data_IF_344599435754
#
_entry.id   IF_344599435754
#
_cell.length_a   1.000
_cell.length_b   1.000
_cell.length_c   1.000
_cell.angle_alpha   90.00
_cell.angle_beta   90.00
_cell.angle_gamma   90.00
#
_symmetry.space_group_name_H-M   'P 1'
#
loop_
_entity.id
_entity.type
_entity.pdbx_description
1 polymer ?
#
# COMPACT_ATOMS: atom_id res chain seq x y z
N UNK A 1 -1.27 25.78 11.68
CA UNK A 1 -1.26 24.28 10.99
C UNK A 1 -1.88 24.55 9.64
N UNK A 2 -1.31 24.87 8.49
CA UNK A 2 -1.87 24.35 7.47
C UNK A 2 -3.25 23.18 7.29
N UNK A 3 -3.88 22.75 7.26
CA UNK A 3 -4.84 22.14 6.98
C UNK A 3 -4.50 21.23 5.67
N UNK A 4 -3.76 19.85 5.22
CA UNK A 4 -4.32 19.58 4.30
C UNK A 4 -4.35 20.27 2.80
N UNK A 5 -3.89 20.88 1.97
CA UNK A 5 -4.76 21.75 1.13
C UNK A 5 -4.23 21.08 -0.04
N UNK A 6 -5.54 20.25 -0.65
CA UNK A 6 -5.14 19.79 -2.12
C UNK A 6 -5.18 20.80 -3.14
N UNK A 7 -4.13 20.63 -4.17
CA UNK A 7 -4.36 21.30 -5.06
C UNK A 7 -5.58 21.54 -6.00
N UNK A 8 -5.93 22.80 -6.06
CA UNK A 8 -7.14 23.12 -7.11
C UNK A 8 -7.18 22.42 -8.66
N UNK A 9 -8.11 21.32 -8.70
CA UNK A 9 -7.88 21.07 -10.32
C UNK A 9 -8.10 21.81 -11.48
N UNK A 10 -8.38 23.35 -11.39
CA UNK A 10 -8.75 24.17 -12.02
C UNK A 10 -7.29 25.55 -11.80
N UNK A 11 -6.50 25.20 -10.64
CA UNK A 11 -5.97 26.09 -10.44
C UNK A 11 -5.87 27.75 -10.69
N UNK A 12 -5.85 28.63 -11.38
CA UNK A 12 -5.74 29.93 -11.47
C UNK A 12 -7.33 30.11 -12.28
N UNK A 13 -8.30 29.24 -13.04
CA UNK A 13 -9.09 29.21 -13.80
C UNK A 13 -10.49 28.67 -12.87
N UNK A 14 -9.92 28.42 -11.59
CA UNK A 14 -11.31 28.25 -10.91
C UNK A 14 -12.27 29.49 -10.63
N UNK A 15 -13.53 29.39 -10.66
CA UNK A 15 -14.37 30.22 -10.29
C UNK A 15 -14.70 30.27 -8.74
N UNK A 16 -14.62 29.12 -8.22
CA UNK A 16 -15.27 29.35 -7.02
C UNK A 16 -14.00 29.05 -5.74
N UNK A 17 -13.43 29.75 -6.03
CA UNK A 17 -11.70 30.15 -4.85
C UNK A 17 -12.14 30.40 -3.30
N UNK A 18 -13.15 30.92 -3.41
CA UNK A 18 -14.14 31.46 -1.92
C UNK A 18 -14.84 30.33 -1.30
N UNK A 19 -15.22 29.77 -2.23
CA UNK A 19 -16.09 28.56 -1.75
C UNK A 19 -14.98 27.20 -1.29
N UNK A 20 -14.40 26.76 -1.63
CA UNK A 20 -13.01 25.69 -1.75
C UNK A 20 -11.75 26.40 -0.89
N UNK A 21 -12.15 27.01 0.64
CA UNK A 21 -10.81 27.81 0.80
C UNK A 21 -9.32 26.34 1.53
N UNK A 22 -10.03 25.38 1.68
CA UNK A 22 -9.04 23.92 1.35
C UNK A 22 -8.18 23.62 0.13
N UNK A 23 -8.54 24.36 -0.71
CA UNK A 23 -8.32 23.97 -2.01
C UNK A 23 -6.45 25.08 -2.36
N UNK A 24 -5.57 24.44 -2.75
CA UNK A 24 -4.33 25.27 -3.09
C UNK A 24 -4.77 26.20 -4.50
N UNK A 25 -4.96 27.29 -5.01
CA UNK A 25 -5.17 27.72 -6.19
C UNK A 25 -3.99 28.28 -6.62
N UNK A 26 -2.86 27.69 -6.41
CA UNK A 26 -1.43 27.75 -7.68
C UNK A 26 -1.61 27.68 -9.01
N UNK A 27 -0.86 28.73 -9.84
CA UNK A 27 -1.00 28.78 -10.96
C UNK A 27 0.13 27.65 -11.25
N UNK A 28 -0.39 26.65 -12.40
CA UNK A 28 0.21 25.71 -13.05
C UNK A 28 1.43 26.50 -13.96
N UNK A 29 2.59 25.71 -13.59
CA UNK A 29 3.58 26.45 -14.31
C UNK A 29 3.65 25.46 -15.56
N UNK A 30 2.73 24.70 -16.41
CA UNK A 30 2.54 24.58 -17.81
C UNK A 30 1.97 25.55 -18.48
N UNK A 31 2.74 24.85 -19.53
CA UNK A 31 2.73 25.96 -20.96
C UNK A 31 1.38 25.98 -21.22
N UNK A 32 0.26 26.93 -22.25
CA UNK A 32 -0.77 26.93 -22.70
C UNK A 32 -0.65 25.99 -24.01
N UNK A 33 -1.18 24.88 -24.54
CA UNK A 33 -1.40 24.26 -25.47
C UNK A 33 -1.83 25.52 -26.90
N UNK A 34 -0.58 25.37 -27.86
CA UNK A 34 -0.49 26.55 -29.04
C UNK A 34 -2.08 25.80 -29.95
N UNK A 35 -2.48 24.65 -29.79
CA UNK A 35 -3.65 24.43 -30.49
C UNK A 35 -5.50 24.76 -29.91
N UNK A 36 -5.36 25.24 -28.11
CA UNK A 36 -6.21 25.42 -27.10
C UNK A 36 -7.13 24.65 -27.79
N UNK A 37 -8.67 25.02 -28.12
CA UNK A 37 -9.40 23.73 -28.20
C UNK A 37 -9.64 23.08 -29.47
N UNK A 38 -8.76 23.46 -30.57
CA UNK A 38 -8.52 22.24 -31.56
C UNK A 38 -7.44 21.30 -31.12
N UNK A 39 -6.91 21.07 -29.92
CA UNK A 39 -5.98 20.12 -30.46
C UNK A 39 -6.24 18.54 -30.32
N UNK A 40 -5.68 17.89 -31.58
CA UNK A 40 -6.02 16.35 -31.50
C UNK A 40 -5.36 15.58 -30.27
N UNK A 41 -4.10 16.03 -29.78
CA UNK A 41 -3.57 15.70 -28.52
C UNK A 41 -4.11 15.66 -26.90
N UNK A 42 -5.65 16.70 -27.21
CA UNK A 42 -6.23 16.48 -25.55
C UNK A 42 -6.40 15.27 -24.98
N UNK A 43 -6.68 13.84 -25.53
CA UNK A 43 -6.69 12.41 -25.26
C UNK A 43 -5.17 12.50 -24.28
N UNK A 44 -4.14 12.34 -25.12
CA UNK A 44 -3.06 12.60 -24.13
C UNK A 44 -2.22 12.91 -23.02
N UNK A 45 -2.05 12.17 -21.87
CA UNK A 45 -2.15 12.09 -20.72
C UNK A 45 -0.74 13.01 -20.68
N UNK A 46 0.46 12.41 -21.45
CA UNK A 46 1.80 13.53 -21.33
C UNK A 46 1.62 14.48 -21.80
N UNK A 47 0.55 14.56 -23.19
CA UNK A 47 0.60 16.03 -23.40
C UNK A 47 -0.30 16.73 -22.64
N UNK A 48 -1.72 16.28 -21.75
CA UNK A 48 -2.37 16.76 -20.67
C UNK A 48 -1.59 17.04 -19.64
N UNK A 49 -0.57 16.63 -19.35
CA UNK A 49 0.56 16.37 -18.08
C UNK A 49 1.31 18.00 -18.43
N UNK A 50 1.53 18.39 -19.46
CA UNK A 50 2.71 19.13 -20.04
C UNK A 50 2.01 20.72 -20.29
N UNK A 51 0.61 20.57 -20.94
CA UNK A 51 0.12 21.65 -21.55
C UNK A 51 -1.05 22.00 -20.86
N UNK A 52 -1.89 23.10 -20.94
CA UNK A 52 -2.50 22.80 -20.25
C UNK A 52 -3.36 23.65 -21.45
N UNK A 53 -5.07 23.68 -21.05
CA UNK A 53 -6.25 23.71 -21.44
C UNK A 53 -7.28 25.04 -21.33
N UNK A 54 -8.04 25.76 -21.74
CA UNK A 54 -8.54 26.80 -20.81
C UNK A 54 -9.95 26.01 -20.29
N UNK A 55 -10.30 24.91 -21.13
CA UNK A 55 -12.10 24.66 -21.00
C UNK A 55 -12.01 23.14 -19.97
N UNK A 56 -10.36 22.73 -19.54
CA UNK A 56 -10.40 20.98 -19.07
C UNK A 56 -9.06 21.45 -17.69
N UNK A 57 -9.02 20.68 -16.76
CA UNK A 57 -8.42 20.80 -15.30
C UNK A 57 -7.15 21.17 -16.05
N UNK A 58 -6.37 21.66 -14.63
CA UNK A 58 -5.10 21.59 -15.32
C UNK A 58 -4.16 20.49 -15.06
N UNK A 59 -5.13 19.88 -13.73
CA UNK A 59 -4.17 18.58 -13.05
C UNK A 59 -5.17 17.20 -13.31
N UNK A 60 -4.70 16.02 -13.99
CA UNK A 60 -5.19 14.99 -13.99
C UNK A 60 -5.86 13.84 -12.76
N UNK A 61 -7.21 13.74 -12.39
CA UNK A 61 -7.41 12.89 -11.59
C UNK A 61 -7.13 11.77 -11.48
N UNK A 62 -6.22 11.00 -10.50
CA UNK A 62 -5.56 9.41 -10.79
C UNK A 62 -6.86 8.64 -10.71
N UNK A 63 -7.14 7.61 -11.55
CA UNK A 63 -7.78 6.88 -11.59
C UNK A 63 -7.57 5.65 -10.85
N UNK A 64 -8.99 5.21 -10.31
CA UNK A 64 -9.71 4.51 -9.36
C UNK A 64 -9.14 3.06 -9.77
N UNK A 65 -8.63 3.22 -11.06
CA UNK A 65 -8.46 1.89 -11.39
C UNK A 65 -7.23 1.35 -11.61
N UNK A 66 -6.29 2.62 -11.60
CA UNK A 66 -5.19 2.76 -11.88
C UNK A 66 -4.75 2.30 -13.30
N UNK A 67 -3.49 1.62 -13.16
CA UNK A 67 -2.95 0.58 -14.98
C UNK A 67 -3.89 -0.34 -15.65
N UNK A 68 -4.97 -0.67 -14.33
CA UNK A 68 -5.68 -1.39 -14.75
C UNK A 68 -7.16 -1.48 -15.61
N UNK A 69 -7.84 0.35 -15.30
CA UNK A 69 -8.46 1.14 -16.06
C UNK A 69 -9.14 0.45 -17.47
N UNK A 70 -10.20 -0.39 -17.44
CA UNK A 70 -10.54 -0.56 -18.99
C UNK A 70 -11.13 0.52 -19.42
N UNK A 71 -11.59 1.57 -19.16
CA UNK A 71 -12.02 2.37 -19.56
C UNK A 71 -10.77 3.27 -20.91
N UNK A 72 -11.09 3.38 -22.07
CA UNK A 72 -10.44 3.45 -23.38
C UNK A 72 -11.05 5.00 -23.93
N UNK A 73 -11.94 5.44 -23.25
CA UNK A 73 -12.94 6.57 -24.02
C UNK A 73 -12.12 7.49 -24.01
N UNK A 74 -12.24 8.99 -25.00
CA UNK A 74 -11.71 10.05 -24.90
C UNK A 74 -11.89 10.75 -23.57
N UNK A 75 -13.28 11.22 -23.23
CA UNK A 75 -13.77 11.74 -22.10
C UNK A 75 -13.34 11.36 -21.29
N UNK A 76 -12.79 9.97 -20.61
CA UNK A 76 -12.27 9.27 -19.86
C UNK A 76 -10.43 9.99 -19.49
N UNK A 77 -9.90 9.53 -20.93
CA UNK A 77 -8.58 10.06 -20.62
C UNK A 77 -7.79 11.36 -20.74
N UNK A 78 -9.18 12.44 -20.82
CA UNK A 78 -8.81 14.19 -20.69
C UNK A 78 -8.81 14.29 -19.38
N UNK A 79 -9.57 13.30 -18.57
CA UNK A 79 -9.80 13.63 -16.81
C UNK A 79 -8.99 12.90 -16.27
N UNK A 80 -8.47 11.68 -16.49
CA UNK A 80 -8.05 10.84 -15.68
C UNK A 80 -6.55 10.28 -15.60
N UNK A 81 -6.10 10.23 -14.77
CA UNK A 81 -4.30 9.73 -15.18
C UNK A 81 -4.23 8.26 -14.91
N UNK A 82 -3.73 7.64 -15.58
CA UNK A 82 -3.42 5.95 -15.00
C UNK A 82 -2.18 5.46 -14.66
N UNK A 83 -1.89 6.52 -14.48
CA UNK A 83 0.16 6.40 -13.68
C UNK A 83 1.01 6.46 -14.71
N UNK A 84 0.87 6.56 -16.17
CA UNK A 84 2.13 6.65 -17.30
C UNK A 84 3.04 7.38 -16.52
N UNK A 85 3.65 7.20 -16.15
CA UNK A 85 4.78 8.28 -15.73
C UNK A 85 5.61 8.58 -17.38
N UNK A 86 5.20 9.57 -17.76
CA UNK A 86 6.04 9.96 -18.72
C UNK A 86 7.69 10.17 -18.70
N UNK A 87 8.27 8.75 -19.44
CA UNK A 87 9.48 9.03 -19.64
C UNK A 87 9.75 10.57 -20.40
N UNK A 88 10.65 10.81 -18.91
CA UNK A 88 10.98 12.22 -19.60
C UNK A 88 12.04 12.27 -20.30
N UNK A 89 11.35 12.23 -21.60
CA UNK A 89 11.98 12.42 -22.82
C UNK A 89 13.26 13.57 -22.78
N UNK A 90 13.82 13.18 -22.02
CA UNK A 90 14.98 14.15 -21.96
C UNK A 90 15.46 13.95 -23.21
N UNK A 91 14.87 15.21 -24.05
CA UNK A 91 15.15 15.40 -25.72
C UNK A 91 16.81 15.30 -25.39
N UNK A 92 17.01 14.75 -26.16
CA UNK A 92 18.64 15.24 -26.96
C UNK A 92 18.14 16.29 -27.79
N UNK A 93 18.54 17.13 -26.82
CA UNK A 93 18.73 18.90 -27.51
C UNK A 93 20.05 18.10 -28.57
N UNK A 94 19.25 18.15 -30.16
CA UNK A 94 19.98 18.33 -30.91
C UNK A 94 20.89 19.52 -31.26
N UNK A 95 22.06 19.50 -30.29
CA UNK A 95 23.13 20.59 -30.78
C UNK A 95 23.36 20.55 -32.20
N UNK A 96 22.04 21.46 -33.18
CA UNK A 96 22.42 21.53 -34.56
C UNK A 96 24.05 22.29 -34.38
N UNK A 97 24.66 21.39 -34.94
CA UNK A 97 26.16 21.90 -35.50
C UNK A 97 26.00 23.51 -35.90
N UNK A 98 26.01 24.55 -34.96
CA UNK A 98 26.53 25.50 -35.38
C UNK A 98 27.66 26.04 -36.21
N UNK A 99 27.47 26.29 -37.06
CA UNK A 99 28.23 26.39 -38.54
C UNK A 99 29.39 27.86 -38.35
N UNK A 100 30.19 27.14 -38.06
CA UNK A 100 31.35 28.42 -37.65
C UNK A 100 31.29 29.21 -38.31
N UNK A 101 31.09 30.48 -37.86
CA UNK A 101 31.80 31.83 -37.79
C UNK A 101 32.98 31.93 -36.72
N UNK A 102 34.34 32.12 -37.63
CA UNK A 102 35.80 31.95 -36.89
C UNK A 102 35.71 33.55 -35.94
N UNK A 103 35.77 33.74 -34.89
CA UNK A 103 37.04 34.84 -35.01
C UNK A 103 37.51 34.52 -33.17
N UNK A 104 38.90 34.90 -33.91
CA UNK A 104 40.56 35.45 -32.43
C UNK A 104 40.09 34.87 -30.80
N UNK A 105 41.09 33.91 -30.73
CA UNK A 105 41.42 33.74 -29.32
C UNK A 105 42.42 35.30 -29.14
N UNK A 106 42.69 35.44 -27.87
CA UNK A 106 43.72 35.77 -27.03
C UNK A 106 44.61 34.68 -25.97
N UNK A 107 45.70 34.22 -26.27
CA UNK A 107 46.26 33.31 -25.06
C UNK A 107 45.99 33.67 -24.09
N UNK A 108 45.71 32.47 -23.20
CA UNK A 108 46.52 32.76 -21.72
C UNK A 108 46.88 31.55 -21.00
N UNK A 109 47.87 31.49 -20.11
CA UNK A 109 48.64 30.57 -19.91
C UNK A 109 48.19 29.56 -18.52
N UNK A 110 49.10 28.20 -18.44
CA UNK A 110 49.10 27.22 -17.64
C UNK A 110 48.70 27.31 -16.53
N UNK A 111 47.97 26.81 -15.64
CA UNK A 111 49.05 26.30 -14.40
C UNK A 111 48.50 24.79 -13.74
N UNK A 112 49.21 23.53 -14.24
CA UNK A 112 49.12 22.72 -13.92
C UNK A 112 49.28 22.34 -12.03
N UNK A 113 48.26 21.60 -11.42
CA UNK A 113 48.30 21.11 -10.31
C UNK A 113 47.81 19.52 -10.68
N UNK A 114 48.90 19.05 -9.55
CA UNK A 114 49.01 17.83 -9.82
C UNK A 114 48.09 16.90 -8.73
N UNK A 115 47.28 16.48 -8.71
CA UNK A 115 46.92 15.51 -7.70
C UNK A 115 46.46 14.03 -7.52
N UNK A 116 47.49 13.25 -6.61
CA UNK A 116 47.85 12.13 -6.89
C UNK A 116 46.54 10.87 -6.46
N UNK A 117 46.51 9.96 -7.76
CA UNK A 117 45.72 8.57 -7.73
C UNK A 117 45.98 7.99 -5.93
N UNK A 118 45.09 8.39 -5.51
CA UNK A 118 44.99 7.03 -4.09
C UNK A 118 43.73 6.55 -4.67
N UNK A 119 44.15 4.87 -5.31
CA UNK A 119 43.68 3.74 -5.72
C UNK A 119 43.73 2.69 -4.08
N UNK A 120 42.48 3.12 -3.76
CA UNK A 120 41.79 2.12 -2.49
C UNK A 120 40.41 1.24 -2.92
N UNK A 121 40.85 0.17 -3.02
CA UNK A 121 40.30 -0.98 -3.25
C UNK A 121 39.39 -1.36 -2.08
N UNK A 122 38.34 -0.68 -1.97
CA UNK A 122 37.14 -0.82 -0.83
C UNK A 122 35.89 -0.71 -1.45
N UNK A 123 35.04 -2.18 -1.82
CA UNK A 123 33.84 -1.87 -2.32
C UNK A 123 32.57 -1.26 -1.96
N UNK A 124 32.21 0.01 -2.10
CA UNK A 124 31.53 0.99 -1.34
C UNK A 124 30.34 0.20 -1.30
N UNK A 125 29.38 0.46 -0.63
CA UNK A 125 28.03 -0.46 0.11
C UNK A 125 27.21 0.89 -1.39
N UNK A 126 26.30 0.37 -1.42
CA UNK A 126 25.60 1.14 -2.68
C UNK A 126 24.32 1.69 -1.89
N UNK A 127 23.69 1.17 -0.60
CA UNK A 127 22.43 1.59 -0.39
C UNK A 127 22.75 2.57 1.48
N UNK A 128 22.55 3.83 1.40
CA UNK A 128 22.85 4.86 2.52
C UNK A 128 21.26 3.84 3.68
N UNK A 129 21.54 5.33 4.36
CA UNK A 129 19.88 4.83 5.47
C UNK A 129 18.57 5.01 5.01
N UNK A 130 18.42 5.73 3.98
CA UNK A 130 17.07 5.78 2.79
C UNK A 130 16.79 4.44 1.46
N UNK A 131 17.06 3.37 2.32
CA UNK A 131 16.53 2.08 2.09
C UNK A 131 15.45 2.09 1.60
N UNK A 132 14.72 2.27 0.47
CA UNK A 132 13.18 2.23 0.00
C UNK A 132 11.68 1.36 0.54
N UNK A 133 12.71 -0.34 1.07
CA UNK A 133 12.09 -1.49 0.85
C UNK A 133 12.49 -1.64 2.24
N UNK A 134 12.60 -0.79 3.78
CA UNK A 134 12.53 -1.48 4.77
C UNK A 134 11.48 -2.10 5.28
N UNK A 135 10.09 -2.30 5.21
CA UNK A 135 8.98 -2.66 5.31
C UNK A 135 9.31 -4.54 4.83
N UNK A 136 10.03 -4.65 4.13
CA UNK A 136 10.35 -5.95 3.59
C UNK A 136 11.00 -7.18 3.93
N UNK A 137 9.88 -8.05 4.53
CA UNK A 137 10.96 -8.63 4.89
C UNK A 137 11.61 -9.91 4.55
N UNK A 138 11.89 -10.14 3.27
CA UNK A 138 12.97 -10.66 2.20
C UNK A 138 13.78 -10.03 2.62
N UNK A 139 13.87 -8.62 2.38
CA UNK A 139 15.12 -8.04 2.15
C UNK A 139 16.06 -7.35 3.02
N UNK A 140 14.76 -7.32 4.40
CA UNK A 140 15.70 -7.24 5.89
C UNK A 140 16.73 -9.18 6.33
N UNK A 141 16.32 -9.94 5.66
CA UNK A 141 17.27 -11.10 5.87
C UNK A 141 18.31 -11.43 5.06
N UNK A 142 18.48 -10.42 4.07
CA UNK A 142 19.50 -10.92 2.97
C UNK A 142 20.83 -9.31 3.28
N UNK A 143 20.20 -8.41 4.13
CA UNK A 143 20.77 -7.52 3.69
C UNK A 143 20.81 -6.44 5.37
N UNK A 144 22.64 -6.48 5.75
CA UNK A 144 22.49 -6.27 7.24
C UNK A 144 22.29 -4.77 7.21
N UNK A 145 21.89 -4.14 7.72
CA UNK A 145 21.75 -2.40 8.38
C UNK A 145 22.54 -2.32 9.42
N UNK A 146 23.90 -2.02 9.06
CA UNK A 146 24.62 -2.01 10.25
C UNK A 146 24.29 -0.20 10.80
N UNK A 147 23.12 -0.20 11.77
CA UNK A 147 23.26 1.11 12.28
C UNK A 147 22.45 0.70 13.67
N UNK A 148 23.19 1.68 14.35
CA UNK A 148 22.96 1.36 15.83
C UNK A 148 21.98 2.28 16.23
N UNK A 149 20.68 2.10 16.99
CA UNK A 149 20.09 2.34 17.38
C UNK A 149 18.69 1.97 17.05
N UNK A 150 18.57 0.62 18.20
CA UNK A 150 17.44 0.16 18.57
C UNK A 150 16.74 0.90 19.28
N UNK A 151 16.06 1.87 19.29
CA UNK A 151 15.08 2.66 19.59
C UNK A 151 13.95 1.41 19.71
N UNK A 152 13.48 0.83 20.91
CA UNK A 152 12.37 0.72 21.05
C UNK A 152 11.39 1.18 20.78
N UNK A 153 10.58 0.40 19.18
CA UNK A 153 9.11 1.40 18.65
C UNK A 153 8.18 1.21 20.33
N UNK A 154 7.63 2.17 20.92
CA UNK A 154 6.89 2.74 21.62
C UNK A 154 5.90 2.14 20.88
N UNK A 155 4.07 1.32 21.02
CA UNK A 155 3.58 0.96 20.25
C UNK A 155 2.59 2.59 20.14
N UNK A 156 3.07 2.96 18.79
CA UNK A 156 2.34 3.77 18.25
C UNK A 156 0.91 4.43 18.39
N UNK A 157 0.61 4.85 19.39
CA UNK A 157 -0.34 5.66 19.60
C UNK A 157 -1.08 5.75 18.26
N UNK A 158 -2.04 4.87 17.92
CA UNK A 158 -3.04 5.18 16.48
C UNK A 158 -3.83 6.67 16.54
N UNK A 159 -3.61 7.43 15.37
CA UNK A 159 -4.63 8.97 15.37
C UNK A 159 -5.93 8.80 15.94
N UNK A 160 -6.52 9.37 16.80
CA UNK A 160 -7.54 9.17 17.77
C UNK A 160 -8.76 9.38 16.55
N UNK A 161 -9.82 8.43 16.90
CA UNK A 161 -10.71 8.37 15.66
C UNK A 161 -11.17 9.22 15.94
N UNK A 162 -12.17 9.71 14.89
CA UNK A 162 -13.56 10.37 15.37
C UNK A 162 -14.80 9.67 15.60
N UNK A 163 -15.40 10.22 17.09
CA UNK A 163 -16.47 9.28 17.18
C UNK A 163 -17.62 9.32 16.43
N UNK A 164 -18.24 7.99 16.25
CA UNK A 164 -18.84 7.77 15.09
C UNK A 164 -20.52 8.45 15.49
N UNK A 165 -20.96 9.37 14.52
CA UNK A 165 -22.17 10.19 14.54
C UNK A 165 -23.75 9.50 14.89
N UNK A 166 -23.40 8.24 14.60
CA UNK A 166 -24.69 6.92 15.18
C UNK A 166 -24.25 6.30 15.96
N UNK A 167 -23.27 6.35 16.97
CA UNK A 167 -23.02 5.64 17.90
C UNK A 167 -22.98 4.28 17.52
N UNK A 168 -23.66 3.47 18.91
CA UNK A 168 -23.80 2.27 19.09
C UNK A 168 -24.93 1.76 17.56
N UNK A 169 -25.64 2.27 17.14
CA UNK A 169 -26.21 1.98 16.20
C UNK A 169 -26.20 1.91 14.91
N UNK A 170 -24.86 2.69 14.27
CA UNK A 170 -24.08 3.04 13.26
C UNK A 170 -24.31 1.34 12.21
N UNK A 171 -24.96 1.74 11.27
CA UNK A 171 -24.74 0.19 9.79
C UNK A 171 -23.69 -0.26 10.14
N UNK A 172 -22.56 0.95 9.22
CA UNK A 172 -21.57 0.85 8.74
C UNK A 172 -20.16 0.21 9.67
N UNK A 173 -20.76 -0.24 10.82
CA UNK A 173 -19.75 -0.50 12.15
C UNK A 173 -19.10 -1.32 12.01
N UNK A 174 -19.28 -2.43 11.27
CA UNK A 174 -18.57 -3.65 10.95
C UNK A 174 -18.00 -3.30 9.19
N UNK A 175 -17.62 -2.38 8.89
CA UNK A 175 -17.35 -1.92 7.38
C UNK A 175 -15.46 -1.52 7.87
N UNK A 176 -14.65 -1.78 7.28
CA UNK A 176 -13.88 -1.83 7.47
C UNK A 176 -12.81 -0.60 7.75
N UNK A 177 -13.14 0.56 6.04
CA UNK A 177 -13.26 1.71 6.14
C UNK A 177 -13.75 2.77 6.64
N UNK A 178 -14.60 2.47 7.60
CA UNK A 178 -15.36 2.85 8.61
C UNK A 178 -14.76 3.29 9.72
N UNK A 179 -14.48 1.76 9.73
CA UNK A 179 -13.75 1.58 11.67
C UNK A 179 -12.50 2.19 11.31
N UNK A 180 -11.67 2.40 10.25
CA UNK A 180 -10.44 3.02 10.03
C UNK A 180 -10.47 4.51 10.98
N UNK A 181 -11.83 5.38 10.32
CA UNK A 181 -11.67 6.66 10.43
C UNK A 181 -12.58 6.75 11.81
N UNK A 182 -13.40 6.13 12.25
CA UNK A 182 -14.67 6.38 13.15
C UNK A 182 -14.54 5.27 14.54
N UNK A 183 -14.97 5.51 15.45
CA UNK A 183 -14.54 5.28 17.00
C UNK A 183 -16.04 4.76 17.42
N UNK A 184 -16.45 3.97 18.18
CA UNK A 184 -17.37 3.26 18.70
C UNK A 184 -17.85 3.45 20.30
N UNK A 185 -18.84 4.04 21.05
CA UNK A 185 -18.91 4.05 22.29
C UNK A 185 -18.29 1.84 22.85
N UNK A 186 -18.97 1.62 21.94
CA UNK A 186 -18.55 -0.11 22.64
C UNK A 186 -17.82 -0.63 21.96
N UNK A 187 -16.45 0.24 21.46
CA UNK A 187 -15.61 -0.23 21.13
C UNK A 187 -14.35 -0.34 22.39
N UNK A 188 -14.64 -0.40 23.55
CA UNK A 188 -13.74 -0.07 24.84
C UNK A 188 -13.02 -1.30 25.15
N UNK A 189 -12.21 -1.22 24.75
CA UNK A 189 -10.94 -2.35 25.17
C UNK A 189 -11.26 -3.79 25.26
N UNK A 190 -11.73 -4.26 24.28
CA UNK A 190 -11.51 -5.96 24.06
C UNK A 190 -11.02 -5.86 23.27
N UNK A 191 -9.79 -5.74 22.80
CA UNK A 191 -8.84 -5.82 21.51
C UNK A 191 -9.56 -7.10 21.29
N UNK A 192 -9.56 -7.24 19.87
CA UNK A 192 -9.72 -8.27 19.07
C UNK A 192 -9.00 -9.28 18.59
N UNK A 193 -9.03 -10.14 19.50
CA UNK A 193 -7.67 -11.11 19.50
C UNK A 193 -7.81 -11.79 17.89
N UNK A 194 -7.07 -11.69 17.24
CA UNK A 194 -6.70 -11.67 15.66
C UNK A 194 -7.20 -12.89 14.82
N UNK A 195 -7.81 -13.54 15.74
CA UNK A 195 -9.52 -14.78 15.32
C UNK A 195 -10.82 -14.15 14.07
N UNK A 196 -10.21 -13.30 13.02
CA UNK A 196 -11.06 -13.17 12.09
C UNK A 196 -12.58 -13.21 11.97
N UNK A 197 -13.06 -12.38 12.17
CA UNK A 197 -14.87 -12.23 11.73
C UNK A 197 -15.21 -12.48 10.94
N UNK A 198 -15.04 -14.16 10.83
CA UNK A 198 -15.85 -14.80 10.14
C UNK A 198 -17.41 -14.29 9.76
N UNK A 199 -17.68 -14.38 8.42
CA UNK A 199 -19.68 -13.96 8.38
C UNK A 199 -20.86 -15.37 9.25
N UNK A 200 -21.72 -14.79 9.88
CA UNK A 200 -22.64 -15.62 10.63
C UNK A 200 -23.05 -16.17 9.93
N UNK A 201 -23.17 -17.57 9.65
CA UNK A 201 -24.16 -18.42 8.97
C UNK A 201 -25.40 -18.28 9.20
N UNK A 202 -26.12 -18.28 7.34
CA UNK A 202 -27.34 -17.70 7.88
C UNK A 202 -28.35 -18.75 8.20
N UNK A 203 -28.15 -20.16 8.39
CA UNK A 203 -28.57 -21.01 9.23
C UNK A 203 -28.24 -21.54 10.43
N UNK A 204 -27.78 -20.79 11.21
CA UNK A 204 -26.81 -21.33 12.47
C UNK A 204 -26.70 -22.23 12.93
N UNK A 205 -26.95 -22.85 13.72
CA UNK A 205 -26.76 -24.57 14.29
C UNK A 205 -27.23 -25.60 13.51
N UNK A 206 -28.02 -25.13 12.66
CA UNK A 206 -28.55 -25.87 11.48
C UNK A 206 -28.46 -26.24 10.19
N UNK A 207 -27.32 -25.66 9.91
CA UNK A 207 -26.58 -25.90 8.61
C UNK A 207 -26.24 -27.00 8.11
N UNK A 208 -26.70 -27.22 6.90
CA UNK A 208 -25.84 -28.80 6.78
C UNK A 208 -24.30 -28.59 6.11
N UNK A 209 -24.13 -27.65 5.69
CA UNK A 209 -22.57 -27.49 5.16
C UNK A 209 -22.02 -27.55 6.70
N UNK A 210 -21.79 -27.39 7.95
CA UNK A 210 -21.30 -26.82 9.13
C UNK A 210 -19.99 -27.88 9.12
N UNK A 211 -19.89 -29.10 8.16
CA UNK A 211 -18.69 -29.82 8.24
C UNK A 211 -17.69 -29.61 7.25
N UNK A 212 -18.24 -29.14 6.39
CA UNK A 212 -17.37 -28.53 4.61
C UNK A 212 -16.71 -27.58 5.43
N UNK A 213 -15.14 -27.71 5.04
CA UNK A 213 -14.18 -27.14 5.40
C UNK A 213 -14.46 -25.82 4.24
N UNK A 214 -14.78 -25.18 3.33
CA UNK A 214 -14.68 -24.29 2.46
C UNK A 214 -15.88 -23.57 3.52
N UNK A 215 -16.64 -23.86 3.55
CA UNK A 215 -17.75 -22.92 4.31
C UNK A 215 -17.03 -22.36 5.34
N UNK A 216 -16.90 -23.42 6.45
CA UNK A 216 -16.31 -23.38 7.47
C UNK A 216 -15.34 -22.25 7.96
N UNK A 217 -14.40 -21.95 6.37
CA UNK A 217 -13.43 -20.91 6.73
C UNK A 217 -13.74 -19.18 6.13
N UNK A 218 -15.32 -19.57 5.83
CA UNK A 218 -15.66 -18.75 5.19
C UNK A 218 -16.99 -17.87 6.40
N UNK A 219 -17.72 -18.84 6.88
CA UNK A 219 -18.79 -18.98 7.78
C UNK A 219 -18.63 -18.89 9.18
N UNK A 220 -19.06 -18.73 9.87
CA UNK A 220 -18.85 -18.76 11.93
C UNK A 220 -20.61 -19.20 12.01
N UNK A 221 -20.60 -20.14 13.16
CA UNK A 221 -21.61 -20.64 13.56
C UNK A 221 -21.80 -20.80 15.09
N UNK A 222 -22.39 -19.91 15.46
CA UNK A 222 -22.78 -19.10 17.00
C UNK A 222 -22.70 -20.21 18.19
N UNK A 223 -22.73 -21.59 18.17
CA UNK A 223 -22.13 -22.87 19.02
C UNK A 223 -21.05 -23.48 18.69
N UNK A 224 -20.18 -23.03 18.19
CA UNK A 224 -19.04 -23.96 17.76
C UNK A 224 -17.52 -23.09 18.41
N UNK A 225 -17.60 -21.69 18.68
CA UNK A 225 -16.55 -20.78 19.21
C UNK A 225 -16.53 -21.70 20.99
N UNK A 226 -16.96 -22.64 21.47
CA UNK A 226 -17.04 -23.52 22.80
C UNK A 226 -15.68 -24.92 22.50
N UNK A 227 -15.36 -24.64 20.96
CA UNK A 227 -14.60 -26.54 20.71
C UNK A 227 -13.47 -26.47 19.57
N UNK A 228 -13.17 -25.19 19.59
CA UNK A 228 -11.80 -24.68 19.07
C UNK A 228 -10.68 -24.01 19.69
N UNK A 229 -10.69 -24.84 21.30
CA UNK A 229 -9.09 -24.31 21.47
C UNK A 229 -8.51 -25.45 21.03
N UNK A 230 -7.26 -25.34 20.61
CA UNK A 230 -5.88 -26.21 20.44
C UNK A 230 -5.73 -27.10 21.90
N UNK A 231 -6.08 -28.66 21.65
CA UNK A 231 -4.78 -29.70 21.54
C UNK A 231 -5.33 -31.07 20.92
N UNK A 232 -5.04 -31.67 20.46
CA UNK A 232 -5.38 -33.33 19.89
C UNK A 232 -5.04 -33.93 21.83
N UNK A 233 -6.10 -33.93 22.22
CA UNK A 233 -5.86 -34.54 23.33
C UNK A 233 -6.27 -35.89 22.98
N UNK A 234 -5.54 -36.67 23.97
CA UNK A 234 -5.29 -37.87 23.66
C UNK A 234 -6.92 -38.95 24.08
N UNK A 235 -8.38 -37.97 24.42
CA UNK A 235 -8.86 -38.48 24.96
C UNK A 235 -9.87 -39.25 24.11
N UNK A 236 -10.08 -38.89 22.69
CA UNK A 236 -11.49 -40.12 21.85
C UNK A 236 -10.10 -41.20 21.32
N UNK A 237 -8.98 -41.29 21.42
CA UNK A 237 -8.58 -42.87 21.61
C UNK A 237 -9.24 -43.86 22.17
N UNK A 238 -9.46 -44.96 21.42
CA UNK A 238 -10.17 -46.40 22.52
C UNK A 238 -8.77 -46.96 23.13
N UNK A 239 -9.37 -47.12 24.18
CA UNK A 239 -8.37 -47.88 25.20
C UNK A 239 -7.86 -48.62 24.68
N UNK A 240 -6.65 -49.32 24.96
CA UNK A 240 -5.83 -50.53 24.46
C UNK A 240 -6.15 -51.24 25.73
N UNK A 241 -6.86 -52.47 24.49
CA UNK A 241 -6.92 -53.67 25.39
C UNK A 241 -6.03 -54.31 26.50
N UNK A 242 -4.78 -54.02 26.03
CA UNK A 242 -3.67 -54.51 26.84
C UNK A 242 -3.03 -53.44 28.12
N UNK A 243 -4.08 -51.90 28.01
CA UNK A 243 -3.75 -51.01 28.84
C UNK A 243 -2.07 -51.03 28.88
N UNK A 244 -1.53 -50.53 30.01
CA UNK A 244 -0.17 -49.98 30.23
C UNK A 244 0.71 -51.27 30.13
N UNK A 245 0.11 -52.45 29.64
CA UNK A 245 0.97 -53.69 29.59
C UNK A 245 1.48 -54.36 27.90
N UNK A 246 0.94 -53.01 26.85
CA UNK A 246 0.83 -53.08 25.54
C UNK A 246 2.18 -53.02 25.25
N UNK A 247 2.77 -54.46 24.30
CA UNK A 247 3.97 -55.02 23.58
C UNK A 247 4.02 -53.99 22.11
N UNK A 248 3.18 -53.34 22.02
CA UNK A 248 3.15 -53.39 20.11
C UNK A 248 3.76 -51.90 20.55
N UNK A 249 4.79 -52.27 19.24
CA UNK A 249 5.59 -50.74 19.04
C UNK A 249 5.31 -50.59 17.67
N UNK A 250 4.21 -50.83 16.79
CA UNK A 250 3.76 -49.75 15.84
C UNK A 250 3.01 -48.82 15.66
N UNK A 251 3.81 -47.84 15.18
CA UNK A 251 3.26 -46.44 15.16
C UNK A 251 1.83 -46.21 14.87
N UNK A 252 1.44 -46.76 14.25
CA UNK A 252 0.16 -46.63 13.72
C UNK A 252 -1.00 -47.54 14.70
N UNK A 253 -0.60 -48.38 15.54
CA UNK A 253 -1.23 -48.69 16.82
C UNK A 253 -1.09 -47.67 17.70
N UNK A 254 0.17 -47.21 18.28
CA UNK A 254 -0.05 -45.85 19.40
C UNK A 254 -0.44 -44.56 18.83
N UNK A 255 -0.82 -44.60 17.56
CA UNK A 255 -2.03 -43.24 16.86
C UNK A 255 -2.97 -43.81 17.54
N UNK A 256 -3.52 -44.62 16.91
CA UNK A 256 -4.62 -45.15 17.27
C UNK A 256 -5.29 -45.37 18.63
N UNK A 257 -4.61 -46.45 19.61
CA UNK A 257 -5.21 -46.51 20.81
C UNK A 257 -4.40 -45.97 22.15
N UNK A 258 -5.46 -45.40 23.37
CA UNK A 258 -4.78 -44.47 24.12
C UNK A 258 -4.17 -45.68 25.34
N UNK A 259 -2.98 -45.40 25.97
CA UNK A 259 -2.47 -46.34 27.05
C UNK A 259 -1.86 -44.92 27.82
N UNK A 260 -2.59 -45.48 28.93
CA UNK A 260 -2.51 -44.94 30.49
C UNK A 260 -1.20 -45.06 30.76
N UNK A 261 -0.77 -43.61 31.19
CA UNK A 261 0.94 -43.78 31.43
C UNK A 261 1.11 -44.39 33.12
N UNK A 262 2.04 -45.36 33.16
CA UNK A 262 2.32 -45.90 33.97
C UNK A 262 2.88 -45.11 35.18
N UNK A 263 2.08 -44.83 36.20
CA UNK A 263 2.30 -43.48 37.75
C UNK A 263 3.53 -44.42 38.08
#
# INVERSE_FOLDING_TARGET
MKKYSHPCPYSELCTNKEKEPNLTHEPHRAKQCPSKSSCQKLHDPVHRAQYRHPDYPDFLIPCQDGSSCRNKKSDHRIKYSHGEQGEVVRDKIHETPHRSLAKAQPEYQESETHHERNNDSSTVRRFGPDCRNQDDNDHCSKYSHSGENRVKHARSSSPERIACRHGSDCRDKNDRQHRSKFSHPDESESSPSSNSARITCRHGSGCRDKNDRQHCSKFSHPDEDRNQGHRGSNQDKTSCRHGNKCFDKDPQHRSKYSHPDKK
#
